data_IF_229189244866
#
_entry.id   IF_229189244866
#
_cell.length_a   1.000
_cell.length_b   1.000
_cell.length_c   1.000
_cell.angle_alpha   90.00
_cell.angle_beta   90.00
_cell.angle_gamma   90.00
#
_symmetry.space_group_name_H-M   'P 1'
#
loop_
_entity.id
_entity.type
_entity.pdbx_description
1 polymer ?
#
# COMPACT_ATOMS: atom_id res chain seq x y z
N UNK A 1 -5.06 -6.08 -21.15
CA UNK A 1 -5.62 -6.41 -20.31
C UNK A 1 -4.34 -7.31 -19.65
N UNK A 2 -4.03 -6.89 -18.13
CA UNK A 2 -2.82 -7.25 -17.70
C UNK A 2 -2.63 -8.93 -17.38
N UNK A 3 -1.15 -9.78 -17.45
CA UNK A 3 -1.60 -10.80 -17.05
C UNK A 3 -0.79 -10.83 -15.82
N UNK A 4 -1.13 -11.54 -14.55
CA UNK A 4 -0.38 -11.58 -13.67
C UNK A 4 1.06 -12.41 -13.85
N UNK A 5 2.16 -11.81 -13.77
CA UNK A 5 3.74 -12.12 -13.90
C UNK A 5 4.68 -12.16 -12.55
N UNK A 6 4.86 -13.06 -11.86
CA UNK A 6 5.62 -12.92 -10.95
C UNK A 6 6.98 -12.53 -11.10
N UNK A 7 7.64 -13.30 -12.15
CA UNK A 7 8.77 -12.87 -13.01
C UNK A 7 9.11 -11.71 -12.86
N UNK A 8 8.17 -11.24 -14.04
CA UNK A 8 8.19 -9.36 -14.01
C UNK A 8 8.21 -8.55 -12.67
N UNK A 9 7.61 -8.93 -11.81
CA UNK A 9 7.25 -8.41 -10.34
C UNK A 9 8.85 -8.75 -9.72
N UNK A 10 8.98 -9.54 -9.39
CA UNK A 10 10.73 -10.15 -8.97
C UNK A 10 11.49 -8.76 -9.61
N UNK A 11 11.80 -8.78 -11.18
CA UNK A 11 12.82 -8.43 -11.96
C UNK A 11 12.86 -6.95 -11.59
N UNK A 12 11.38 -6.88 -11.15
CA UNK A 12 10.82 -4.91 -11.08
C UNK A 12 11.65 -4.59 -9.96
N UNK A 13 11.37 -5.47 -8.92
CA UNK A 13 11.19 -4.79 -7.39
C UNK A 13 12.11 -5.89 -6.75
N UNK A 14 13.45 -5.89 -7.30
CA UNK A 14 14.58 -6.72 -6.91
C UNK A 14 15.13 -6.54 -5.78
N UNK A 15 15.51 -5.20 -5.43
CA UNK A 15 15.65 -4.30 -4.16
C UNK A 15 15.04 -4.85 -2.81
N UNK A 16 13.40 -4.76 -3.36
CA UNK A 16 12.53 -5.12 -2.16
C UNK A 16 11.18 -5.25 -2.73
N UNK A 17 11.14 -6.36 -2.29
CA UNK A 17 10.18 -7.67 -3.69
C UNK A 17 9.24 -7.78 -2.64
N UNK A 18 9.11 -8.17 -0.99
CA UNK A 18 8.27 -8.33 0.19
C UNK A 18 7.54 -6.71 0.65
N UNK A 19 8.49 -5.65 0.31
CA UNK A 19 7.60 -4.29 1.03
C UNK A 19 6.78 -3.96 -0.16
N UNK A 20 7.17 -4.44 -1.70
CA UNK A 20 6.50 -3.63 -3.15
C UNK A 20 5.25 -4.75 -3.42
N UNK A 21 5.27 -6.28 -2.68
CA UNK A 21 4.24 -6.86 -2.51
C UNK A 21 3.06 -6.53 -1.61
N UNK A 22 3.63 -5.92 -0.37
CA UNK A 22 2.66 -5.27 0.64
C UNK A 22 2.30 -4.06 0.47
N UNK A 23 2.46 -3.39 -0.45
CA UNK A 23 2.35 -2.22 -0.77
C UNK A 23 1.34 -2.44 -1.88
N UNK A 24 1.51 -3.68 -2.76
CA UNK A 24 0.12 -4.35 -4.15
C UNK A 24 -0.83 -4.13 -3.18
N UNK A 25 -0.49 -5.65 -1.97
CA UNK A 25 -1.87 -6.08 -1.42
C UNK A 25 -2.59 -4.80 -0.72
N UNK A 26 -1.84 -3.58 -0.29
CA UNK A 26 -2.70 -2.63 0.81
C UNK A 26 -3.35 -1.85 -0.07
N UNK A 27 -3.23 -1.46 -1.46
CA UNK A 27 -3.86 -0.76 -2.75
C UNK A 27 -4.94 -1.88 -3.05
N UNK A 28 -4.91 -3.00 -2.77
CA UNK A 28 -6.13 -3.95 -3.11
C UNK A 28 -6.87 -3.87 -2.02
N UNK A 29 -6.02 -3.57 -0.90
CA UNK A 29 -7.41 -3.92 0.16
C UNK A 29 -7.89 -2.54 0.53
N UNK A 30 -7.46 -1.38 0.24
CA UNK A 30 -8.14 -0.40 0.13
C UNK A 30 -9.43 -0.41 -1.21
N UNK A 31 -9.39 -0.95 -2.10
CA UNK A 31 -9.73 -1.01 -3.28
C UNK A 31 -11.02 -1.72 -2.84
N UNK A 32 -10.86 -2.66 -2.62
CA UNK A 32 -12.06 -4.03 -2.00
C UNK A 32 -12.91 -3.34 -0.93
N UNK A 33 -12.39 -2.24 0.21
CA UNK A 33 -13.13 -2.18 1.06
C UNK A 33 -13.49 -0.61 1.13
N UNK A 34 -13.02 0.25 -0.25
CA UNK A 34 -14.03 1.51 -0.41
C UNK A 34 -12.82 2.32 0.38
N UNK A 35 -11.86 2.32 1.10
CA UNK A 35 -11.06 2.71 1.85
C UNK A 35 -10.26 4.18 1.26
N UNK A 36 -9.75 5.36 1.55
CA UNK A 36 -9.04 6.04 0.93
C UNK A 36 -7.70 5.45 1.10
N UNK A 37 -6.98 5.17 0.32
CA UNK A 37 -5.26 5.37 0.25
C UNK A 37 -4.85 6.89 1.18
N UNK A 38 -4.10 6.03 1.89
CA UNK A 38 -3.42 7.15 2.67
C UNK A 38 -3.73 6.15 4.37
N UNK A 39 -4.32 5.34 4.86
CA UNK A 39 -4.40 4.28 5.61
C UNK A 39 -2.63 4.41 6.45
N UNK A 40 -2.76 5.06 7.90
CA UNK A 40 -1.95 5.11 8.29
C UNK A 40 -1.13 3.60 8.84
N UNK A 41 0.14 3.18 8.26
CA UNK A 41 0.85 2.57 8.31
C UNK A 41 2.20 2.57 9.33
N UNK A 42 1.71 1.83 10.50
CA UNK A 42 2.87 1.65 11.44
C UNK A 42 4.22 0.98 10.87
N UNK A 43 5.76 1.13 11.24
CA UNK A 43 6.49 0.42 11.12
C UNK A 43 6.62 -0.52 12.05
N UNK A 44 6.60 -1.90 11.81
CA UNK A 44 6.47 -3.05 12.32
C UNK A 44 5.28 -3.25 12.96
N UNK A 45 4.18 -3.10 12.81
CA UNK A 45 2.84 -3.38 13.52
C UNK A 45 2.95 -5.08 13.43
N UNK A 46 2.73 -5.49 14.64
CA UNK A 46 2.51 -6.79 14.94
C UNK A 46 1.74 -7.71 14.21
N UNK A 47 1.78 -8.56 13.06
CA UNK A 47 0.29 -9.64 12.84
C UNK A 47 0.02 -9.19 11.81
N UNK A 48 -0.79 -8.05 11.68
CA UNK A 48 -1.32 -7.03 10.53
C UNK A 48 -0.68 -5.73 10.02
N UNK A 49 -0.72 -5.78 9.04
CA UNK A 49 -0.40 -4.09 8.43
C UNK A 49 -0.90 -3.48 8.48
N UNK A 50 -1.65 -2.74 8.71
CA UNK A 50 -2.81 -1.73 9.28
C UNK A 50 -3.14 -2.25 10.47
N UNK A 51 -3.71 -0.67 11.03
CA UNK A 51 -4.82 -1.17 12.05
C UNK A 51 -5.97 -1.62 11.70
N UNK A 52 -6.76 -2.57 11.93
CA UNK A 52 -8.08 -3.32 11.72
C UNK A 52 -8.97 -2.55 11.40
N UNK A 53 -9.93 -2.58 10.55
CA UNK A 53 -11.43 -1.57 10.03
C UNK A 53 -12.32 -3.07 10.80
N UNK A 54 -13.67 -2.06 11.00
CA UNK A 54 -14.82 -2.56 11.74
C UNK A 54 -15.82 -2.36 10.06
N UNK A 55 -16.37 -3.43 10.13
CA UNK A 55 -17.48 -3.28 8.76
C UNK A 55 -18.36 -5.29 8.84
N UNK A 56 -19.58 -4.13 9.01
CA UNK A 56 -20.44 -5.54 9.33
C UNK A 56 -20.74 -6.23 10.62
N UNK A 57 -20.52 -5.53 11.46
CA UNK A 57 -20.11 -6.19 12.76
C UNK A 57 -18.32 -7.06 12.69
N UNK A 58 -17.69 -7.00 12.11
CA UNK A 58 -16.88 -7.66 11.72
C UNK A 58 -15.56 -7.18 12.28
N UNK A 59 -14.36 -7.24 13.10
CA UNK A 59 -13.19 -6.59 12.97
C UNK A 59 -12.04 -7.31 12.27
N UNK A 60 -11.79 -6.65 10.39
CA UNK A 60 -11.46 -6.90 9.67
C UNK A 60 -9.43 -6.35 9.84
N UNK A 61 -8.26 -7.66 9.52
CA UNK A 61 -7.60 -7.52 9.41
C UNK A 61 -6.83 -7.80 8.44
N UNK A 62 -5.88 -7.50 8.06
CA UNK A 62 -4.98 -8.26 6.41
C UNK A 62 -3.30 -7.93 6.61
N UNK A 63 -2.88 -9.20 5.98
CA UNK A 63 -1.33 -9.24 6.10
C UNK A 63 -0.85 -9.44 4.35
N UNK A 64 0.04 -9.44 4.42
CA UNK A 64 0.58 -10.00 3.24
C UNK A 64 2.41 -11.13 3.13
N UNK A 65 2.48 -11.60 2.65
CA UNK A 65 3.62 -12.16 2.43
C UNK A 65 3.94 -12.33 1.16
N UNK A 66 5.03 -12.28 0.78
CA UNK A 66 6.01 -12.56 -0.62
C UNK A 66 6.71 -14.00 -0.91
N UNK A 67 6.82 -15.09 -0.87
CA UNK A 67 7.23 -16.40 -0.62
C UNK A 67 8.04 -16.88 -1.49
N UNK A 68 9.26 -17.25 -1.81
CA UNK A 68 10.37 -17.72 -2.90
C UNK A 68 9.60 -19.81 -2.80
N UNK A 69 9.32 -19.72 -1.60
CA UNK A 69 8.89 -21.33 -1.34
C UNK A 69 7.44 -21.76 -1.36
N UNK A 70 7.39 -23.01 -1.35
CA UNK A 70 5.49 -23.26 -1.25
C UNK A 70 5.02 -22.72 -0.12
N UNK A 71 3.49 -22.10 -0.31
CA UNK A 71 2.76 -21.93 0.88
C UNK A 71 2.83 -23.09 2.17
N UNK A 72 3.14 -24.00 1.97
CA UNK A 72 3.27 -25.59 2.37
C UNK A 72 4.46 -25.24 3.79
N UNK A 73 5.33 -24.52 3.01
CA UNK A 73 6.77 -24.60 3.83
C UNK A 73 6.42 -23.19 5.10
N UNK A 74 5.60 -22.50 4.82
CA UNK A 74 5.57 -21.71 5.57
C UNK A 74 4.61 -21.62 6.95
N UNK A 75 4.13 -22.82 7.40
CA UNK A 75 3.33 -23.30 8.13
C UNK A 75 3.63 -22.13 9.35
N UNK A 76 4.66 -22.79 10.45
CA UNK A 76 5.08 -22.04 11.53
C UNK A 76 5.39 -20.23 11.16
N UNK A 77 5.52 -19.89 10.00
CA UNK A 77 5.52 -18.40 10.19
C UNK A 77 3.63 -17.88 10.09
N UNK A 78 3.33 -18.53 8.88
CA UNK A 78 1.92 -18.27 9.41
C UNK A 78 1.03 -18.58 10.64
N UNK A 79 1.46 -19.94 11.08
CA UNK A 79 0.88 -20.06 12.67
C UNK A 79 1.12 -18.71 13.43
N UNK A 80 2.41 -18.60 13.46
CA UNK A 80 3.19 -17.21 14.53
C UNK A 80 2.36 -15.60 14.11
N UNK A 81 1.78 -15.79 13.00
CA UNK A 81 1.21 -14.56 12.41
C UNK A 81 -0.04 -14.71 12.94
N UNK A 82 -1.13 -15.76 12.80
CA UNK A 82 -2.21 -15.32 13.52
C UNK A 82 -2.59 -15.44 15.39
N UNK A 83 -1.16 -15.39 16.23
CA UNK A 83 -1.01 -16.10 17.55
C UNK A 83 -0.48 -14.16 17.42
N UNK A 84 0.26 -14.09 16.65
CA UNK A 84 0.49 -12.21 16.79
C UNK A 84 -0.65 -11.46 16.80
N UNK A 85 -1.22 -11.65 15.73
CA UNK A 85 -2.67 -10.54 15.00
C UNK A 85 -3.66 -10.68 16.49
N UNK A 86 -4.11 -12.37 17.03
CA UNK A 86 -4.83 -12.19 18.17
C UNK A 86 -4.22 -11.39 19.69
N UNK A 87 -2.92 -11.73 19.81
CA UNK A 87 -2.48 -10.86 20.88
C UNK A 87 -2.21 -9.37 20.78
N UNK A 88 -2.10 -9.14 19.86
CA UNK A 88 -2.16 -7.16 19.10
C UNK A 88 -3.96 -7.08 19.52
N UNK A 89 -4.63 -7.62 18.33
CA UNK A 89 -5.86 -7.07 18.29
C UNK A 89 -6.57 -8.50 19.28
N UNK A 90 -7.30 -8.46 20.15
CA UNK A 90 -7.88 -9.81 20.82
C UNK A 90 -9.42 -9.50 20.30
N UNK A 91 -10.13 -8.45 20.06
CA UNK A 91 -11.36 -8.34 18.98
C UNK A 91 -11.25 -8.99 17.10
N UNK A 92 -9.76 -8.87 17.13
CA UNK A 92 -9.84 -8.90 15.61
C UNK A 92 -10.94 -10.64 15.11
N UNK A 93 -11.37 -10.56 14.14
CA UNK A 93 -12.72 -11.45 13.77
C UNK A 93 -12.04 -12.03 12.54
N UNK A 94 -11.51 -11.26 11.82
CA UNK A 94 -10.85 -11.50 10.17
C UNK A 94 -9.76 -11.47 9.73
N UNK A 95 -9.04 -12.10 8.76
CA UNK A 95 -7.83 -11.77 8.09
C UNK A 95 -7.78 -11.95 6.93
N UNK A 96 -7.60 -10.70 6.08
CA UNK A 96 -7.88 -11.31 4.65
C UNK A 96 -5.94 -11.45 4.72
N UNK A 97 -5.84 -12.64 3.90
CA UNK A 97 -4.25 -12.81 3.70
C UNK A 97 -3.63 -13.36 2.04
N UNK A 98 -2.65 -11.89 1.42
CA UNK A 98 -2.74 -12.20 0.68
C UNK A 98 -1.09 -12.90 0.48
N UNK A 99 -0.97 -13.49 -0.97
CA UNK A 99 0.15 -14.31 -1.01
C UNK A 99 0.48 -14.35 -2.30
N UNK A 100 1.60 -14.33 -3.05
CA UNK A 100 1.92 -14.61 -4.41
C UNK A 100 2.06 -16.23 -4.62
N UNK A 101 2.15 -17.24 -3.46
CA UNK A 101 1.77 -18.89 -3.73
C UNK A 101 0.38 -19.48 -3.81
N UNK A 102 -0.01 -20.13 -3.99
CA UNK A 102 -0.67 -21.06 -4.17
C UNK A 102 -0.91 -22.28 -3.07
N UNK A 103 -1.83 -22.68 -2.68
CA UNK A 103 -2.27 -23.95 -2.11
C UNK A 103 -1.90 -24.97 -2.81
N UNK A 104 -0.54 -25.74 -2.85
CA UNK A 104 -1.02 -27.47 -3.79
C UNK A 104 -2.16 -27.77 -3.40
N UNK A 105 -2.74 -28.99 -4.09
CA UNK A 105 -3.51 -30.11 -4.35
C UNK A 105 -3.29 -30.92 -3.02
N UNK A 106 -4.14 -30.81 -2.28
CA UNK A 106 -4.45 -32.04 -0.71
C UNK A 106 -4.40 -33.66 -2.13
N UNK A 107 -3.46 -34.51 -1.45
CA UNK A 107 -3.42 -35.71 -2.14
C UNK A 107 -4.28 -36.31 -1.26
N UNK A 108 -5.43 -37.13 -1.91
CA UNK A 108 -6.32 -37.98 -1.01
C UNK A 108 -5.68 -39.16 -0.54
N UNK A 109 -5.28 -38.62 0.84
CA UNK A 109 -3.86 -40.12 1.65
C UNK A 109 -5.22 -40.73 2.21
N UNK A 110 -5.03 -41.79 2.04
CA UNK A 110 -5.84 -42.93 2.81
C UNK A 110 -6.42 -41.94 3.98
N UNK A 111 -7.28 -42.58 4.99
CA UNK A 111 -7.83 -41.92 6.06
C UNK A 111 -7.27 -41.92 7.15
N UNK A 112 -6.92 -40.75 7.76
CA UNK A 112 -5.94 -40.27 8.90
C UNK A 112 -6.48 -41.12 10.23
N UNK A 113 -5.68 -41.66 10.67
CA UNK A 113 -6.26 -42.06 12.13
C UNK A 113 -6.23 -40.93 12.83
N UNK A 114 -7.16 -40.70 13.25
CA UNK A 114 -8.00 -40.10 14.41
C UNK A 114 -6.67 -39.03 14.99
N UNK A 115 -7.13 -37.86 14.69
CA UNK A 115 -6.91 -36.43 15.18
C UNK A 115 -8.16 -35.72 15.40
N UNK A 116 -9.40 -36.04 16.52
CA UNK A 116 -10.46 -35.69 16.46
C UNK A 116 -11.15 -34.70 16.65
N UNK A 117 -10.16 -33.11 16.63
CA UNK A 117 -9.96 -32.10 16.36
C UNK A 117 -10.29 -31.58 15.09
N UNK A 118 -9.48 -32.55 14.15
CA UNK A 118 -9.36 -31.87 12.56
C UNK A 118 -10.69 -32.65 11.92
N UNK A 119 -11.45 -33.32 12.77
CA UNK A 119 -12.67 -33.84 12.45
C UNK A 119 -13.82 -32.81 12.58
N UNK A 120 -13.73 -32.49 13.60
CA UNK A 120 -14.74 -31.18 13.40
C UNK A 120 -14.53 -29.76 13.39
N UNK A 121 -12.79 -29.33 12.85
CA UNK A 121 -13.34 -28.20 11.96
C UNK A 121 -13.81 -29.10 10.30
N UNK A 122 -13.44 -29.80 9.92
CA UNK A 122 -13.93 -30.56 8.21
C UNK A 122 -15.21 -30.55 8.12
N UNK A 123 -16.02 -31.31 9.90
CA UNK A 123 -17.30 -31.12 9.56
C UNK A 123 -18.18 -29.99 9.62
N UNK A 124 -17.65 -28.32 9.88
CA UNK A 124 -17.97 -27.34 9.90
C UNK A 124 -17.91 -26.31 9.30
N UNK A 125 -16.21 -26.16 8.67
CA UNK A 125 -16.09 -25.20 7.87
C UNK A 125 -14.43 -25.65 6.85
N UNK A 126 -14.39 -26.83 7.23
CA UNK A 126 -13.04 -27.45 5.69
C UNK A 126 -13.29 -27.83 4.91
N UNK A 127 -12.71 -27.77 3.43
CA UNK A 127 -13.00 -28.73 2.49
C UNK A 127 -12.28 -29.84 2.53
N UNK A 128 -12.52 -31.04 2.34
CA UNK A 128 -11.97 -32.24 2.55
C UNK A 128 -10.78 -32.57 1.41
N UNK A 129 -10.83 -31.54 0.46
CA UNK A 129 -9.69 -31.88 -0.85
C UNK A 129 -8.80 -30.30 -0.26
N UNK A 130 -8.14 -29.67 0.90
CA UNK A 130 -7.68 -28.81 1.09
C UNK A 130 -6.34 -29.63 1.56
N UNK A 131 -4.97 -28.75 1.32
CA UNK A 131 -4.02 -29.42 1.79
C UNK A 131 -4.15 -29.79 3.74
N UNK A 132 -3.56 -30.88 3.87
CA UNK A 132 -3.30 -30.56 5.62
C UNK A 132 -2.76 -29.64 6.04
N UNK A 133 -1.95 -29.10 5.60
CA UNK A 133 -1.28 -27.80 6.08
C UNK A 133 -2.09 -26.75 6.37
N UNK A 134 -3.17 -26.13 4.92
CA UNK A 134 -3.83 -25.60 5.39
C UNK A 134 -4.78 -25.67 6.43
N UNK A 135 -5.79 -26.71 6.35
CA UNK A 135 -6.44 -27.20 7.22
C UNK A 135 -5.82 -27.00 8.71
N UNK A 136 -4.52 -27.35 8.72
CA UNK A 136 -3.83 -27.78 10.33
C UNK A 136 -3.79 -25.82 10.65
N UNK A 137 -3.56 -24.77 9.64
CA UNK A 137 -3.54 -23.10 10.17
C UNK A 137 -4.99 -23.03 10.06
N UNK A 138 -5.61 -23.14 9.54
CA UNK A 138 -7.53 -22.59 9.28
C UNK A 138 -7.72 -23.05 10.86
N UNK A 139 -7.75 -24.21 11.20
CA UNK A 139 -8.07 -24.54 12.51
C UNK A 139 -7.49 -23.77 13.68
N UNK A 140 -6.29 -23.58 13.32
CA UNK A 140 -5.52 -22.87 14.61
C UNK A 140 -6.24 -21.39 14.59
N UNK A 141 -6.45 -20.57 13.52
CA UNK A 141 -7.22 -19.39 13.22
C UNK A 141 -8.65 -19.59 13.90
N UNK A 142 -9.37 -20.44 13.29
CA UNK A 142 -10.76 -20.82 14.05
C UNK A 142 -10.92 -21.03 15.92
N UNK A 143 -9.70 -21.54 16.06
CA UNK A 143 -9.90 -21.95 17.29
C UNK A 143 -9.34 -20.51 17.91
N UNK A 144 -8.57 -19.68 17.63
CA UNK A 144 -8.18 -18.40 17.70
C UNK A 144 -9.52 -17.29 17.87
N UNK A 145 -10.58 -17.76 17.08
CA UNK A 145 -12.01 -16.59 16.49
C UNK A 145 -11.33 -16.20 15.93
N UNK A 146 -11.04 -16.49 14.47
CA UNK A 146 -10.12 -15.79 13.36
C UNK A 146 -10.61 -16.71 12.36
N UNK A 147 -11.30 -15.96 10.93
CA UNK A 147 -11.51 -16.53 9.86
C UNK A 147 -10.30 -15.77 8.91
N UNK A 148 -9.47 -17.01 8.16
CA UNK A 148 -8.64 -16.55 7.30
C UNK A 148 -9.17 -16.51 5.77
N UNK A 149 -9.31 -15.09 5.59
CA UNK A 149 -9.45 -15.21 3.76
C UNK A 149 -8.70 -15.33 3.14
N UNK A 150 -7.99 -16.20 2.21
CA UNK A 150 -7.57 -16.58 1.35
C UNK A 150 -6.95 -15.95 0.09
N UNK A 151 -6.29 -14.95 -0.15
CA UNK A 151 -6.33 -14.23 -1.66
C UNK A 151 -4.67 -14.83 -1.99
N UNK A 152 -4.83 -15.62 -2.58
CA UNK A 152 -3.38 -16.81 -3.15
C UNK A 152 -3.17 -16.56 -4.69
N UNK A 153 -2.21 -16.58 -5.18
CA UNK A 153 -1.80 -16.10 -6.21
C UNK A 153 -2.90 -15.98 -7.46
N UNK A 154 -3.83 -17.16 -8.06
CA UNK A 154 -4.91 -16.68 -8.73
C UNK A 154 -5.93 -16.23 -7.81
N UNK A 155 -6.12 -15.31 -6.83
CA UNK A 155 -6.52 -14.03 -6.35
C UNK A 155 -6.12 -12.68 -7.27
N UNK A 156 -4.66 -12.86 -7.60
CA UNK A 156 -4.65 -11.88 -8.58
C UNK A 156 -4.89 -11.93 -10.39
N UNK A 157 -5.35 -12.72 -10.69
CA UNK A 157 -5.81 -13.02 -12.03
C UNK A 157 -7.71 -13.00 -11.76
N UNK A 158 -7.90 -12.24 -10.90
CA UNK A 158 -9.17 -12.20 -11.13
C UNK A 158 -10.14 -10.93 -11.75
N UNK A 159 -10.96 -10.58 -11.89
CA UNK A 159 -12.00 -9.66 -12.28
C UNK A 159 -11.71 -8.42 -12.20
N UNK A 160 -11.85 -8.20 -10.47
CA UNK A 160 -11.28 -7.10 -9.24
C UNK A 160 -9.61 -6.53 -9.59
N UNK A 161 -8.69 -7.78 -10.09
CA UNK A 161 -7.22 -7.42 -10.08
C UNK A 161 -7.08 -6.35 -11.77
N UNK A 162 -7.27 -7.61 -12.33
CA UNK A 162 -6.83 -7.47 -14.04
C UNK A 162 -7.80 -6.15 -14.44
N UNK A 163 -9.12 -6.03 -14.32
CA UNK A 163 -9.74 -5.69 -14.48
C UNK A 163 -10.25 -4.39 -14.47
N UNK A 164 -11.09 -4.55 -12.99
CA UNK A 164 -11.28 -3.18 -12.21
C UNK A 164 -10.21 -2.55 -11.29
N UNK A 165 -9.09 -2.81 -11.51
CA UNK A 165 -7.58 -2.39 -10.76
C UNK A 165 -6.75 -2.96 -11.41
N UNK A 166 -6.75 -2.57 -13.28
CA UNK A 166 -5.77 -2.35 -14.20
C UNK A 166 -4.83 -1.95 -14.10
N UNK A 167 -5.12 -0.66 -14.00
CA UNK A 167 -4.05 0.56 -13.48
C UNK A 167 -2.72 0.05 -12.06
N UNK A 168 -3.52 -0.74 -11.34
CA UNK A 168 -2.73 -1.27 -10.06
C UNK A 168 -2.05 -2.26 -10.62
N UNK A 169 -2.55 -3.34 -10.98
CA UNK A 169 -1.98 -4.75 -11.97
C UNK A 169 -0.85 -4.49 -12.92
N UNK A 170 -1.45 -3.03 -13.82
CA UNK A 170 -0.47 -2.52 -14.32
C UNK A 170 1.05 -2.08 -14.12
N UNK A 171 1.01 -1.53 -13.39
CA UNK A 171 2.15 -0.92 -12.15
C UNK A 171 3.00 -2.14 -11.71
N UNK A 172 2.48 -3.07 -11.01
CA UNK A 172 3.14 -4.84 -10.18
C UNK A 172 3.39 -5.31 -11.56
N UNK A 173 2.75 -5.86 -12.46
CA UNK A 173 3.27 -6.96 -13.30
C UNK A 173 4.12 -6.49 -14.70
N UNK A 174 3.58 -5.21 -14.87
CA UNK A 174 4.77 -4.78 -16.44
C UNK A 174 5.54 -4.16 -16.35
N UNK A 175 6.35 -4.69 -17.06
CA UNK A 175 8.11 -4.00 -17.10
C UNK A 175 8.36 -2.56 -17.61
N UNK A 176 7.06 -2.10 -18.22
CA UNK A 176 6.88 -0.76 -18.64
C UNK A 176 6.29 -0.01 -17.85
N UNK A 177 7.24 1.83 -17.76
CA UNK A 177 7.19 2.67 -16.70
C UNK A 177 5.45 2.53 -16.88
N UNK A 178 4.35 2.74 -15.52
CA UNK A 178 3.70 3.16 -15.38
C UNK A 178 3.50 4.56 -14.92
N UNK A 179 2.32 4.97 -14.52
CA UNK A 179 2.22 6.16 -13.82
C UNK A 179 2.53 6.31 -12.57
N UNK A 180 2.91 5.22 -12.28
CA UNK A 180 3.24 4.95 -10.90
C UNK A 180 4.98 5.84 -10.59
N UNK A 181 5.04 5.13 -11.59
CA UNK A 181 6.66 5.09 -11.62
C UNK A 181 7.28 6.82 -12.04
N UNK A 182 6.21 7.27 -12.95
CA UNK A 182 6.61 8.57 -13.25
C UNK A 182 5.81 9.36 -12.17
N UNK A 183 4.88 9.07 -11.20
CA UNK A 183 4.51 9.74 -9.97
C UNK A 183 5.35 9.69 -8.99
N UNK A 184 6.67 9.05 -8.97
CA UNK A 184 7.92 8.43 -7.88
C UNK A 184 8.34 9.48 -8.61
N UNK A 185 9.18 9.42 -9.84
CA UNK A 185 10.22 10.36 -10.32
C UNK A 185 9.71 11.76 -9.80
N UNK A 186 8.47 12.14 -10.13
CA UNK A 186 8.25 13.54 -9.47
C UNK A 186 8.07 13.70 -7.93
N UNK A 187 7.80 12.60 -7.09
CA UNK A 187 8.41 13.15 -6.25
C UNK A 187 9.72 12.90 -5.90
N UNK A 188 10.63 12.24 -6.26
CA UNK A 188 11.99 12.16 -6.11
C UNK A 188 12.41 13.76 -6.62
N UNK A 189 11.90 14.06 -8.05
CA UNK A 189 12.52 15.60 -8.07
C UNK A 189 11.88 16.60 -7.56
N UNK A 190 10.90 16.02 -6.86
CA UNK A 190 10.03 17.52 -5.57
C UNK A 190 11.29 17.35 -4.49
N UNK A 191 11.48 16.25 -4.23
CA UNK A 191 12.83 16.01 -2.76
C UNK A 191 13.90 16.80 -2.75
N UNK A 192 14.22 16.66 -4.02
CA UNK A 192 15.47 17.52 -4.86
C UNK A 192 15.84 19.03 -4.46
N UNK A 193 14.88 19.16 -4.81
CA UNK A 193 14.13 20.91 -5.14
C UNK A 193 14.35 21.59 -3.83
N UNK A 194 13.50 21.21 -2.49
CA UNK A 194 13.27 21.30 -1.65
C UNK A 194 14.71 20.93 -0.84
N UNK A 195 15.52 20.33 -1.11
CA UNK A 195 16.27 19.45 -0.24
C UNK A 195 17.62 20.58 0.31
N UNK A 196 17.83 21.85 -0.27
CA UNK A 196 18.62 22.83 -0.09
C UNK A 196 17.79 23.68 0.74
N UNK A 197 16.37 23.55 0.38
CA UNK A 197 16.03 24.85 1.67
C UNK A 197 15.69 24.50 3.11
N UNK A 198 16.66 25.29 3.87
CA UNK A 198 16.76 25.50 5.23
C UNK A 198 15.46 25.55 5.40
N UNK A 199 14.60 25.08 6.41
CA UNK A 199 13.66 25.38 7.29
C UNK A 199 13.69 26.62 8.43
N UNK A 200 14.49 26.24 9.09
CA UNK A 200 15.69 26.92 10.14
C UNK A 200 16.57 27.14 9.93
N UNK A 201 16.94 29.05 10.66
CA UNK A 201 18.30 29.66 11.19
C UNK A 201 19.34 28.72 11.42
N UNK A 202 20.12 28.21 10.92
CA UNK A 202 21.51 28.16 11.65
C UNK A 202 22.05 29.40 11.96
N UNK A 203 22.72 29.60 13.30
CA UNK A 203 23.48 30.25 13.37
C UNK A 203 24.60 29.35 15.04
N UNK A 204 26.16 29.09 14.49
CA UNK A 204 26.79 28.65 15.41
C UNK A 204 25.90 27.45 15.86
N UNK A 205 26.26 27.00 17.07
CA UNK A 205 25.26 26.08 17.29
C UNK A 205 24.42 26.02 17.82
N UNK A 206 23.07 26.89 17.72
CA UNK A 206 21.98 27.01 17.65
C UNK A 206 21.28 27.16 16.91
N UNK A 207 19.65 26.34 17.04
CA UNK A 207 19.36 26.50 15.29
C UNK A 207 17.97 27.31 15.81
N UNK A 208 17.23 27.83 14.99
CA UNK A 208 16.34 28.76 15.28
C UNK A 208 15.12 28.55 14.15
N UNK A 209 13.88 27.55 15.33
CA UNK A 209 13.04 27.97 14.07
C UNK A 209 11.79 29.13 13.82
N UNK A 210 11.58 29.45 12.82
CA UNK A 210 10.49 30.17 12.29
C UNK A 210 9.62 29.72 12.36
N UNK A 211 8.49 30.60 13.38
CA UNK A 211 7.07 30.01 13.50
C UNK A 211 6.32 30.63 12.26
N UNK A 212 5.91 29.72 11.05
CA UNK A 212 4.82 30.05 10.37
C UNK A 212 3.93 28.96 10.14
N UNK A 213 3.51 28.51 11.28
CA UNK A 213 1.72 28.21 11.46
C UNK A 213 0.65 29.19 11.16
N UNK A 214 0.90 29.97 11.49
CA UNK A 214 -0.11 31.41 10.41
C UNK A 214 -0.23 31.07 9.12
N UNK A 215 1.08 30.98 8.54
CA UNK A 215 1.34 31.06 7.20
C UNK A 215 0.81 30.23 6.03
N UNK A 216 0.90 28.73 7.01
CA UNK A 216 0.72 27.07 6.84
C UNK A 216 -0.85 27.21 6.52
N UNK A 217 -1.85 27.63 7.88
CA UNK A 217 -3.01 27.88 8.33
C UNK A 217 -3.67 28.45 7.28
N UNK A 218 -3.40 29.60 6.81
CA UNK A 218 -3.57 30.80 6.04
C UNK A 218 -4.17 29.78 4.67
N UNK A 219 -2.57 29.46 3.99
CA UNK A 219 -2.63 28.18 2.79
C UNK A 219 -3.30 26.89 2.96
N UNK A 220 -3.62 26.32 3.88
CA UNK A 220 -4.51 25.32 3.40
C UNK A 220 -6.06 25.70 3.50
N UNK A 221 -6.55 26.95 4.11
CA UNK A 221 -7.81 27.39 4.09
C UNK A 221 -7.97 28.13 2.70
N UNK A 222 -7.09 28.87 2.20
CA UNK A 222 -7.15 29.05 0.94
C UNK A 222 -7.23 27.99 -0.17
N UNK A 223 -6.51 27.01 -0.26
CA UNK A 223 -6.39 25.55 -1.28
C UNK A 223 -7.44 25.12 -1.35
N UNK A 224 -8.60 24.60 0.07
CA UNK A 224 -9.74 23.97 0.08
C UNK A 224 -10.65 24.54 -0.05
N UNK A 225 -10.53 26.14 -0.50
CA UNK A 225 -11.76 26.57 -1.52
C UNK A 225 -11.46 27.23 -2.80
N UNK A 226 -10.10 27.48 -3.36
CA UNK A 226 -9.48 27.99 -4.46
C UNK A 226 -9.00 26.81 -5.11
N UNK A 227 -8.87 26.77 -6.31
CA UNK A 227 -8.35 25.50 -7.00
C UNK A 227 -6.73 26.65 -7.61
N UNK A 228 -6.46 27.82 -6.93
CA UNK A 228 -5.17 28.95 -7.70
C UNK A 228 -5.07 29.13 -6.76
N UNK A 229 -3.59 29.56 -5.60
CA UNK A 229 -3.20 30.11 -4.54
C UNK A 229 -2.00 31.24 -5.24
N UNK A 230 -1.18 32.32 -5.06
CA UNK A 230 -0.78 32.79 -5.25
C UNK A 230 -0.11 33.34 -3.53
N UNK A 231 1.26 32.84 -3.78
CA UNK A 231 1.71 33.14 -2.31
C UNK A 231 3.44 34.37 -2.74
N UNK A 232 3.11 35.43 -2.57
CA UNK A 232 3.61 36.25 -2.85
C UNK A 232 4.78 37.05 -1.91
N UNK A 233 5.13 38.13 -2.15
CA UNK A 233 6.01 38.45 -1.05
C UNK A 233 8.10 38.66 -1.32
N UNK A 234 8.92 39.46 -0.56
CA UNK A 234 10.31 40.21 -1.11
C UNK A 234 10.97 38.48 -1.36
N UNK A 235 11.96 38.56 -1.77
CA UNK A 235 12.76 37.82 -1.67
C UNK A 235 13.27 37.38 -0.45
N UNK A 236 13.89 35.71 0.27
CA UNK A 236 14.45 35.75 1.44
C UNK A 236 13.40 35.56 2.07
N UNK A 237 12.36 35.88 1.95
CA UNK A 237 11.29 35.71 3.83
C UNK A 237 10.75 34.12 3.68
N UNK A 238 11.17 33.85 3.18
CA UNK A 238 11.10 32.05 3.56
C UNK A 238 9.73 31.26 3.12
N UNK A 239 9.20 32.08 1.62
CA UNK A 239 7.90 31.77 0.77
C UNK A 239 8.53 29.59 0.57
N UNK A 240 9.17 29.77 0.01
CA UNK A 240 9.83 27.98 -0.19
C UNK A 240 10.03 27.48 1.10
N UNK A 241 10.59 27.85 2.24
CA UNK A 241 10.61 27.17 3.60
C UNK A 241 8.61 26.54 3.91
N UNK A 242 7.88 27.53 3.48
CA UNK A 242 6.35 27.41 3.55
C UNK A 242 5.93 26.66 3.05
N UNK A 243 6.66 26.02 1.61
CA UNK A 243 5.97 25.13 0.78
C UNK A 243 6.40 23.71 1.68
N UNK A 244 8.03 23.39 1.52
CA UNK A 244 8.90 22.99 2.07
C UNK A 244 7.66 22.19 3.63
N UNK A 245 7.38 22.95 4.11
CA UNK A 245 6.88 21.98 5.65
C UNK A 245 5.55 21.72 5.31
N UNK A 246 4.77 22.52 4.39
CA UNK A 246 3.46 21.89 3.73
C UNK A 246 3.99 20.42 3.28
N UNK A 247 5.07 20.53 2.14
CA UNK A 247 5.50 19.27 1.49
C UNK A 247 5.51 18.26 2.40
N UNK A 248 6.60 18.45 3.22
CA UNK A 248 6.71 17.71 4.59
C UNK A 248 5.71 16.59 5.51
N UNK A 249 4.54 17.64 6.05
CA UNK A 249 3.18 17.10 6.39
C UNK A 249 2.55 16.87 5.39
N UNK A 250 2.21 16.83 4.38
CA UNK A 250 0.97 16.39 3.24
C UNK A 250 1.85 15.22 2.59
N UNK A 251 3.09 14.64 2.07
CA UNK A 251 3.42 14.33 1.03
C UNK A 251 3.53 12.54 1.26
N UNK A 252 2.84 12.14 2.62
CA UNK A 252 2.06 11.06 2.98
C UNK A 252 0.40 10.91 2.57
N UNK A 253 0.05 11.87 2.37
CA UNK A 253 -1.77 11.81 2.31
C UNK A 253 -2.23 12.00 0.59
N UNK A 254 -1.06 13.09 0.50
CA UNK A 254 -1.81 14.08 -1.20
C UNK A 254 -0.51 13.72 -1.96
N UNK A 255 -0.57 13.53 -2.92
CA UNK A 255 0.40 13.72 -4.31
C UNK A 255 0.75 15.21 -4.46
N UNK A 256 2.29 15.66 -3.92
CA UNK A 256 2.55 17.21 -3.89
C UNK A 256 3.65 17.16 -4.84
N UNK A 257 3.44 17.64 -5.53
CA UNK A 257 4.66 18.10 -6.09
C UNK A 257 5.57 19.60 -6.24
N UNK A 258 6.42 19.67 -6.54
CA UNK A 258 7.33 21.04 -6.51
C UNK A 258 8.30 21.53 -8.00
N UNK A 259 7.84 22.30 -8.87
CA UNK A 259 8.89 22.48 -9.77
C UNK A 259 9.50 24.15 -9.29
N UNK A 260 10.49 23.92 -10.27
CA UNK A 260 11.28 25.34 -10.41
C UNK A 260 10.45 26.28 -11.56
N UNK A 261 10.06 27.37 -11.47
CA UNK A 261 9.62 28.43 -12.69
C UNK A 261 10.53 28.26 -14.04
N UNK A 262 11.68 28.10 -14.02
CA UNK A 262 12.73 28.06 -14.98
C UNK A 262 12.49 26.42 -15.93
N UNK A 263 12.04 25.63 -14.86
CA UNK A 263 11.44 24.15 -15.80
C UNK A 263 9.93 24.14 -16.43
N UNK A 264 8.98 25.06 -16.90
CA UNK A 264 8.44 25.36 -17.49
C UNK A 264 8.96 26.17 -18.08
N UNK A 265 8.95 25.36 -19.52
CA UNK A 265 9.36 25.66 -20.99
C UNK A 265 8.27 25.45 -21.95
N UNK A 266 7.66 25.18 -21.61
CA UNK A 266 6.02 24.80 -21.98
C UNK A 266 5.06 25.56 -21.70
N UNK A 267 3.89 25.92 -22.71
CA UNK A 267 3.06 27.09 -22.33
C UNK A 267 2.10 26.33 -21.66
N UNK A 268 1.84 24.76 -21.83
CA UNK A 268 0.98 24.00 -20.66
C UNK A 268 1.69 23.25 -19.80
N UNK A 269 1.03 22.77 -18.60
CA UNK A 269 1.02 21.73 -17.52
C UNK A 269 0.90 20.12 -18.32
N UNK A 270 -0.07 20.04 -18.98
CA UNK A 270 -0.13 18.85 -19.78
C UNK A 270 1.16 18.83 -21.15
N UNK A 271 2.20 20.00 -21.63
CA UNK A 271 2.86 19.56 -22.37
C UNK A 271 4.23 19.13 -21.10
N UNK A 272 4.11 20.13 -20.23
CA UNK A 272 5.28 19.70 -19.12
C UNK A 272 5.33 18.16 -18.31
N UNK A 273 3.89 17.78 -18.43
CA UNK A 273 3.88 16.18 -18.27
C UNK A 273 4.06 15.36 -19.59
N UNK A 274 3.10 15.44 -20.44
CA UNK A 274 3.60 14.73 -21.86
C UNK A 274 4.38 14.48 -22.13
N UNK A 275 5.85 15.54 -22.11
CA UNK A 275 7.32 15.64 -22.09
C UNK A 275 8.04 14.42 -21.03
N UNK A 276 7.16 14.35 -20.06
CA UNK A 276 7.59 12.85 -18.80
C UNK A 276 6.51 12.10 -19.54
N UNK A 277 5.78 11.55 -20.38
CA UNK A 277 5.20 10.40 -20.77
C UNK A 277 4.07 9.93 -20.44
N UNK A 278 3.36 11.36 -19.50
CA UNK A 278 2.11 11.68 -19.04
C UNK A 278 1.26 12.12 -20.06
N UNK A 279 1.34 11.92 -21.18
CA UNK A 279 0.31 12.75 -22.33
C UNK A 279 -0.90 12.45 -22.31
N UNK A 280 -1.84 11.67 -21.43
CA UNK A 280 -2.86 11.77 -20.88
C UNK A 280 -3.69 12.15 -19.67
N UNK A 281 -2.47 13.45 -18.81
CA UNK A 281 -2.82 13.71 -17.52
C UNK A 281 -4.25 14.48 -16.97
N UNK A 282 -4.40 15.19 -18.20
CA UNK A 282 -5.43 15.86 -18.06
C UNK A 282 -7.21 15.11 -18.24
N UNK A 283 -7.07 13.58 -18.82
CA UNK A 283 -8.03 12.79 -18.81
C UNK A 283 -7.95 11.02 -17.89
N UNK A 284 -6.54 11.58 -17.14
CA UNK A 284 -6.49 10.29 -16.10
C UNK A 284 -7.39 11.26 -14.59
N UNK A 285 -7.39 12.83 -15.13
CA UNK A 285 -8.03 13.65 -13.74
C UNK A 285 -9.39 13.75 -13.98
N UNK A 286 -10.04 13.17 -14.89
CA UNK A 286 -11.63 13.38 -15.34
C UNK A 286 -12.35 12.07 -14.65
N UNK A 287 -11.81 10.90 -14.08
CA UNK A 287 -12.53 9.71 -14.69
C UNK A 287 -12.08 9.56 -12.44
N UNK A 288 -12.12 10.92 -11.74
CA UNK A 288 -11.90 10.71 -10.40
C UNK A 288 -13.29 11.46 -9.87
#
# INVERSE_FOLDING_TARGET
MVKPNWDNFKAKFSENPQGNFEWFCYLLFCQEFKMPAGIFRYKNQSGIETNPITKDNEIIGWQSKFYDTKLSDNKADLIEMIEKSKKAYPGLSKIIFYTNQEWGQGRKSHEPEGDKNADNYLETVGNSNDPKIKIEVDQKAYESGIEIVWRVASFFESPFVIVENEKIAKHFFSLNESIFDLLEEKRKHTENVLYEIQTNIEFKDRSIEIDRRHCIELLHENLVQKKIVIVSGEGGVGKTAVIKKIYEAEKQYTPFYVFKASEFKKDSINELFGAHGLDDFSNAHQDE
#
